data_IF_551915145510
#
_entry.id   IF_551915145510
#
_cell.length_a   1.000
_cell.length_b   1.000
_cell.length_c   1.000
_cell.angle_alpha   90.00
_cell.angle_beta   90.00
_cell.angle_gamma   90.00
#
_symmetry.space_group_name_H-M   'P 1'
#
loop_
_entity.id
_entity.type
_entity.pdbx_description
1 polymer ?
#
# COMPACT_ATOMS: atom_id res chain seq x y z
N UNK A 1 -7.06 -5.04 -14.39
CA UNK A 1 -7.94 -6.06 -13.11
C UNK A 1 -7.10 -5.18 -12.15
N UNK A 2 -8.09 -5.07 -10.68
CA UNK A 2 -7.31 -4.44 -9.48
C UNK A 2 -6.70 -5.42 -8.36
N UNK A 3 -5.44 -5.10 -8.11
CA UNK A 3 -4.85 -5.74 -6.64
C UNK A 3 -4.36 -4.83 -5.84
N UNK A 4 -5.05 -5.50 -4.82
CA UNK A 4 -4.97 -4.19 -3.34
C UNK A 4 -3.72 -4.79 -2.80
N UNK A 5 -2.97 -4.42 -2.20
CA UNK A 5 -1.65 -5.21 -1.54
C UNK A 5 -1.73 -4.12 -0.13
N UNK A 6 -1.84 -4.63 1.38
CA UNK A 6 -1.50 -4.18 2.61
C UNK A 6 -0.08 -3.76 2.57
N UNK A 7 0.34 -2.05 3.15
CA UNK A 7 1.84 -2.33 3.62
C UNK A 7 1.37 -2.57 5.07
N UNK A 8 2.31 -3.03 5.52
CA UNK A 8 2.79 -3.02 7.02
C UNK A 8 4.36 -2.64 7.70
N UNK A 9 4.02 -0.94 7.66
CA UNK A 9 4.98 -0.52 7.83
C UNK A 9 5.95 -0.61 9.01
N UNK A 10 5.62 -1.24 10.12
CA UNK A 10 6.18 -1.43 11.49
C UNK A 10 6.88 -2.70 11.40
N UNK A 11 6.34 -3.89 10.43
CA UNK A 11 6.80 -5.33 10.39
C UNK A 11 7.68 -5.16 8.88
N UNK A 12 7.70 -4.20 8.36
CA UNK A 12 8.58 -4.16 7.16
C UNK A 12 8.12 -5.15 5.79
N UNK A 13 7.01 -5.10 6.32
CA UNK A 13 6.39 -6.43 5.03
C UNK A 13 4.72 -5.89 4.60
N UNK A 14 4.59 -7.24 3.03
CA UNK A 14 3.22 -6.55 3.04
C UNK A 14 2.28 -7.87 2.33
N UNK A 15 1.44 -7.90 2.04
CA UNK A 15 0.20 -8.80 1.92
C UNK A 15 -0.47 -8.68 0.64
N UNK A 16 -1.02 -9.44 -0.22
CA UNK A 16 -1.75 -9.07 -0.94
C UNK A 16 -3.33 -9.66 -0.11
N UNK A 17 -4.32 -8.59 -0.80
CA UNK A 17 -5.06 -8.27 -0.04
C UNK A 17 -6.02 -9.17 -0.44
N UNK A 18 -6.35 -10.66 -0.12
CA UNK A 18 -7.69 -11.34 -0.48
C UNK A 18 -8.92 -10.94 -0.05
N UNK A 19 -9.97 -11.11 -0.60
CA UNK A 19 -11.44 -10.78 -0.18
C UNK A 19 -11.79 -11.63 0.67
N UNK A 20 -11.79 -12.27 1.05
CA UNK A 20 -11.50 -13.68 2.27
C UNK A 20 -10.82 -13.62 3.66
N UNK A 21 -9.37 -13.35 4.02
CA UNK A 21 -8.99 -13.05 4.84
C UNK A 21 -9.15 -11.78 5.51
N UNK A 22 -8.87 -11.61 6.88
CA UNK A 22 -9.34 -10.41 8.00
C UNK A 22 -8.03 -10.02 7.66
N UNK A 23 -8.03 -8.56 8.14
CA UNK A 23 -6.41 -7.77 7.94
C UNK A 23 -6.17 -7.15 9.47
N UNK A 24 -4.77 -6.80 9.69
CA UNK A 24 -4.08 -7.00 11.07
C UNK A 24 -4.82 -5.45 11.52
N UNK A 25 -4.30 -5.13 13.12
CA UNK A 25 -4.58 -4.30 13.43
C UNK A 25 -3.98 -2.86 13.54
N UNK A 26 -2.99 -3.47 12.97
CA UNK A 26 -1.54 -2.12 13.09
C UNK A 26 -1.79 -0.93 12.16
N UNK A 27 -1.81 0.26 11.85
CA UNK A 27 -1.41 1.10 10.57
C UNK A 27 -1.29 0.35 9.42
N UNK A 28 -2.07 0.10 8.73
CA UNK A 28 -2.06 -0.44 7.50
C UNK A 28 -2.34 0.31 5.90
N UNK A 29 -2.08 0.38 5.44
CA UNK A 29 -1.68 1.38 4.40
C UNK A 29 -2.37 0.20 3.37
N UNK A 30 -3.57 0.71 2.64
CA UNK A 30 -3.80 -0.27 1.84
C UNK A 30 -3.53 0.44 0.32
N UNK A 31 -2.74 0.00 -0.86
CA UNK A 31 -3.09 0.39 -2.01
C UNK A 31 -3.30 -0.22 -3.05
N UNK A 32 -3.74 0.45 -3.74
CA UNK A 32 -4.22 -0.54 -5.26
C UNK A 32 -3.48 -0.46 -6.84
N UNK A 33 -3.53 -1.19 -7.46
CA UNK A 33 -2.86 -1.23 -8.59
C UNK A 33 -3.86 -1.62 -9.50
N UNK A 34 -3.57 -0.65 -10.33
CA UNK A 34 -4.45 -1.23 -11.66
C UNK A 34 -3.42 -2.13 -12.37
N UNK A 35 -3.53 -3.74 -12.63
CA UNK A 35 -3.14 -4.37 -13.22
C UNK A 35 -3.25 -5.01 -14.65
N UNK A 36 -2.68 -5.59 -15.82
CA UNK A 36 -2.75 -6.53 -16.47
C UNK A 36 -2.80 -7.94 -16.02
N UNK A 37 -3.62 -8.59 -17.05
CA UNK A 37 -3.33 -10.07 -16.63
C UNK A 37 -2.00 -10.52 -17.15
N UNK A 38 -1.37 -10.22 -17.57
CA UNK A 38 0.30 -10.95 -17.67
C UNK A 38 1.05 -10.06 -16.77
N UNK A 39 0.51 -9.25 -15.65
CA UNK A 39 1.52 -9.16 -14.74
C UNK A 39 1.10 -9.57 -13.35
N UNK A 40 0.33 -10.14 -13.59
CA UNK A 40 -0.53 -11.23 -12.31
C UNK A 40 0.46 -12.79 -12.13
N UNK A 41 0.67 -13.21 -11.64
CA UNK A 41 0.63 -14.37 -10.92
C UNK A 41 -0.49 -15.09 -9.94
N UNK A 42 -0.26 -16.11 -9.38
CA UNK A 42 -1.64 -16.74 -8.34
C UNK A 42 -0.07 -17.30 -7.38
N UNK A 43 -0.71 -17.69 -6.11
CA UNK A 43 0.08 -18.87 -5.64
C UNK A 43 -0.63 -20.35 -5.40
N UNK A 44 -0.23 -20.58 -4.49
CA UNK A 44 -0.61 -22.47 -4.62
C UNK A 44 -1.79 -22.23 -3.81
N UNK A 45 -2.74 -21.60 -3.03
CA UNK A 45 -3.92 -20.79 -3.12
C UNK A 45 -4.86 -20.00 -3.73
N UNK A 46 -4.38 -20.10 -4.97
CA UNK A 46 -5.15 -18.93 -6.14
C UNK A 46 -4.99 -18.16 -5.81
N UNK A 47 -4.51 -17.67 -4.59
CA UNK A 47 -4.84 -15.87 -4.30
C UNK A 47 -3.73 -15.00 -5.36
N UNK A 48 -4.16 -13.92 -5.84
CA UNK A 48 -3.37 -13.34 -6.89
C UNK A 48 -2.65 -12.62 -6.51
N UNK A 49 -1.70 -12.39 -6.72
CA UNK A 49 0.34 -11.49 -6.92
C UNK A 49 0.59 -11.52 -7.90
N UNK A 50 1.60 -9.80 -7.84
CA UNK A 50 2.27 -9.88 -9.26
C UNK A 50 2.87 -10.76 -9.56
N UNK A 51 3.06 -10.73 -10.45
CA UNK A 51 4.21 -11.05 -11.18
C UNK A 51 5.90 -10.91 -10.92
N UNK A 52 6.61 -11.69 -10.84
CA UNK A 52 7.49 -11.91 -10.40
C UNK A 52 8.67 -10.63 -10.77
N UNK A 53 8.68 -10.30 -12.01
CA UNK A 53 9.30 -8.45 -12.33
C UNK A 53 8.14 -8.21 -12.03
N UNK A 54 7.28 -7.34 -11.78
CA UNK A 54 6.88 -6.72 -11.09
C UNK A 54 6.75 -6.23 -9.96
N UNK A 55 6.67 -7.52 -9.25
CA UNK A 55 6.43 -7.82 -7.54
C UNK A 55 8.12 -6.75 -7.23
N UNK A 56 9.28 -7.23 -8.30
CA UNK A 56 10.47 -6.83 -8.20
C UNK A 56 10.31 -5.22 -7.71
N UNK A 57 10.26 -4.70 -8.73
CA UNK A 57 10.03 -3.32 -9.05
C UNK A 57 8.87 -2.91 -7.55
N UNK A 58 8.24 -3.08 -7.26
CA UNK A 58 7.17 -3.51 -6.41
C UNK A 58 7.90 -3.49 -4.90
N UNK A 59 9.33 -4.25 -4.37
CA UNK A 59 9.53 -4.29 -3.78
C UNK A 59 11.00 -3.06 -3.49
N UNK A 60 11.46 -2.78 -4.54
CA UNK A 60 12.17 -1.56 -4.68
C UNK A 60 11.63 -0.50 -4.25
N UNK A 61 10.49 -0.55 -4.71
CA UNK A 61 9.01 1.01 -4.70
C UNK A 61 8.90 0.91 -2.82
N UNK A 62 8.62 0.26 -2.54
CA UNK A 62 8.86 -0.40 -0.68
C UNK A 62 9.75 -0.16 0.29
N UNK A 63 10.86 -1.09 -0.70
CA UNK A 63 11.99 -0.32 0.51
C UNK A 63 12.29 1.05 0.53
N UNK A 64 12.18 2.28 -0.80
CA UNK A 64 12.04 3.42 -0.31
C UNK A 64 11.01 3.96 0.77
N UNK A 65 9.75 3.37 0.68
CA UNK A 65 9.06 3.87 1.71
C UNK A 65 9.53 3.58 3.01
N UNK A 66 10.12 2.17 3.15
CA UNK A 66 10.31 1.92 4.74
C UNK A 66 11.83 3.58 4.96
N UNK A 67 12.24 3.09 4.08
CA UNK A 67 13.65 4.69 4.61
C UNK A 67 13.24 6.05 4.55
N UNK A 68 12.04 6.25 3.55
CA UNK A 68 11.31 7.81 3.66
C UNK A 68 10.66 7.63 4.71
N UNK A 69 10.16 6.63 5.63
CA UNK A 69 9.41 7.01 6.70
C UNK A 69 10.05 5.98 8.25
N UNK A 70 11.34 6.26 8.20
CA UNK A 70 12.08 5.46 9.11
C UNK A 70 12.23 6.20 10.27
N UNK A 71 11.96 7.50 10.72
CA UNK A 71 11.86 8.21 11.95
C UNK A 71 9.88 7.86 12.34
N UNK A 72 9.03 8.17 11.37
CA UNK A 72 8.25 7.51 12.15
C UNK A 72 7.76 6.25 12.48
N UNK A 73 8.08 5.23 11.62
CA UNK A 73 8.30 4.10 11.91
C UNK A 73 8.91 3.87 13.52
N UNK A 74 10.06 3.96 13.86
CA UNK A 74 10.75 4.30 14.99
C UNK A 74 10.05 4.92 16.10
N UNK A 75 9.09 5.56 15.80
CA UNK A 75 7.92 5.98 16.59
C UNK A 75 7.18 5.20 17.08
N UNK A 76 6.93 4.88 15.96
CA UNK A 76 5.43 3.79 16.62
C UNK A 76 5.80 2.42 17.44
N UNK A 77 7.15 2.15 16.38
CA UNK A 77 7.82 1.03 17.40
C UNK A 77 8.03 1.17 18.81
N UNK A 78 8.75 2.44 19.39
CA UNK A 78 8.37 2.86 20.58
C UNK A 78 7.44 3.21 21.15
N UNK A 79 6.14 2.65 20.85
CA UNK A 79 4.91 3.85 21.53
C UNK A 79 4.98 5.00 21.66
N UNK A 80 5.74 5.63 21.45
CA UNK A 80 5.95 6.95 21.20
C UNK A 80 4.63 8.08 21.30
N UNK A 81 3.77 8.50 22.20
CA UNK A 81 2.72 9.12 22.34
C UNK A 81 3.13 10.58 21.37
N UNK A 82 2.58 10.27 20.05
CA UNK A 82 2.29 11.90 19.31
C UNK A 82 1.15 12.48 19.60
N UNK A 83 1.47 13.83 19.56
CA UNK A 83 0.49 14.94 19.15
C UNK A 83 -1.10 14.11 18.13
N UNK A 84 -1.91 14.68 18.39
CA UNK A 84 -2.79 14.11 17.06
C UNK A 84 -2.22 14.88 15.88
N UNK A 85 -2.16 16.55 15.74
CA UNK A 85 -1.44 16.94 14.38
C UNK A 85 0.05 16.32 14.10
N UNK A 86 0.72 15.73 15.10
CA UNK A 86 1.81 15.54 14.57
C UNK A 86 1.28 13.49 14.01
N UNK A 87 0.66 13.39 14.65
CA UNK A 87 0.33 11.87 13.90
C UNK A 87 -0.06 12.01 12.43
N UNK A 88 -1.31 12.84 12.31
CA UNK A 88 -2.23 12.58 11.17
C UNK A 88 -0.51 14.10 10.09
N UNK A 89 0.16 14.57 10.62
CA UNK A 89 1.51 15.09 9.67
C UNK A 89 1.98 13.65 8.93
N UNK A 90 2.31 12.99 9.89
CA UNK A 90 3.32 11.65 9.41
C UNK A 90 2.56 10.69 8.89
N UNK A 91 1.12 10.32 9.00
CA UNK A 91 0.51 9.86 7.74
C UNK A 91 0.20 10.44 7.06
N UNK A 92 0.03 11.52 6.53
CA UNK A 92 0.57 12.65 5.23
C UNK A 92 1.31 12.31 4.94
N UNK A 93 2.92 11.95 5.34
CA UNK A 93 3.67 12.17 4.53
C UNK A 93 4.10 10.79 4.12
N UNK A 94 3.27 9.61 5.00
CA UNK A 94 3.35 8.11 4.57
C UNK A 94 2.73 8.01 2.72
N UNK A 95 1.74 8.69 2.80
CA UNK A 95 0.59 8.95 2.25
C UNK A 95 1.67 8.93 1.00
N UNK A 96 2.26 10.71 0.35
CA UNK A 96 2.88 11.09 -0.02
C UNK A 96 4.06 10.76 -0.63
N UNK A 97 4.75 9.81 0.41
CA UNK A 97 5.84 8.80 -0.08
C UNK A 97 5.64 7.75 -0.54
N UNK A 98 4.63 7.14 -0.69
CA UNK A 98 3.78 5.96 -1.35
C UNK A 98 3.44 6.14 -2.50
N UNK A 99 3.10 7.35 -2.95
CA UNK A 99 2.78 7.65 -3.88
C UNK A 99 3.88 8.29 -5.47
N UNK A 100 4.74 9.26 -4.37
CA UNK A 100 6.07 9.13 -4.92
C UNK A 100 7.01 8.33 -5.45
N UNK A 101 6.80 7.34 -4.26
CA UNK A 101 7.74 6.22 -4.78
C UNK A 101 7.16 4.90 -6.00
N UNK A 102 6.19 4.48 -5.99
CA UNK A 102 5.37 3.88 -6.74
C UNK A 102 5.17 4.45 -7.72
N UNK A 103 5.18 5.66 -8.40
CA UNK A 103 5.64 6.58 -9.59
C UNK A 103 6.77 6.85 -10.12
N UNK A 104 7.92 5.83 -9.74
CA UNK A 104 9.14 6.17 -10.02
C UNK A 104 9.08 4.62 -11.10
N UNK A 105 8.28 4.00 -11.13
CA UNK A 105 8.25 2.72 -11.75
C UNK A 105 6.66 2.74 -12.62
N UNK A 106 7.22 2.86 -13.78
CA UNK A 106 5.82 2.65 -14.76
C UNK A 106 5.03 1.65 -15.00
N UNK A 107 5.79 0.75 -14.37
CA UNK A 107 4.80 -0.48 -14.78
C UNK A 107 3.89 -0.82 -13.56
N UNK A 108 3.94 -0.08 -12.25
CA UNK A 108 3.06 -0.04 -11.13
C UNK A 108 2.10 1.33 -11.44
N UNK A 109 1.24 0.37 -11.91
CA UNK A 109 -0.27 2.19 -12.20
C UNK A 109 -1.22 1.92 -10.96
N UNK A 110 -0.35 2.70 -9.80
CA UNK A 110 -1.38 3.33 -8.69
C UNK A 110 -2.60 3.76 -8.53
N UNK A 111 -3.76 3.00 -9.11
CA UNK A 111 -4.80 4.25 -8.29
C UNK A 111 -5.51 4.31 -7.20
N UNK A 112 -5.29 3.56 -6.13
CA UNK A 112 -6.05 4.16 -5.05
C UNK A 112 -4.62 4.12 -3.56
N UNK A 113 -4.71 4.76 -2.37
CA UNK A 113 -4.34 5.04 -1.69
C UNK A 113 -5.00 4.98 -0.42
N UNK A 114 -5.28 4.26 0.74
CA UNK A 114 -5.92 4.51 1.97
C UNK A 114 -5.41 3.92 3.27
N UNK A 115 -5.52 4.69 4.35
CA UNK A 115 -5.38 4.26 5.35
C UNK A 115 -6.44 3.17 6.16
N UNK A 116 -6.10 2.33 7.43
CA UNK A 116 -7.32 1.44 7.51
C UNK A 116 -8.47 2.22 7.67
N UNK A 117 -9.29 1.76 7.55
CA UNK A 117 -10.56 2.56 8.50
C UNK A 117 -10.98 3.97 7.60
N UNK A 118 -9.76 4.54 6.70
CA UNK A 118 -10.26 5.70 6.46
C UNK A 118 -10.71 6.12 4.66
N UNK A 119 -11.49 7.32 4.49
CA UNK A 119 -11.71 7.22 2.98
C UNK A 119 -10.64 7.33 1.97
N UNK A 120 -10.65 7.27 0.75
CA UNK A 120 -9.18 7.22 0.14
C UNK A 120 -8.39 8.12 -0.16
N UNK A 121 -7.18 8.86 0.19
CA UNK A 121 -6.55 9.79 0.20
C UNK A 121 -5.71 10.00 -0.70
N UNK A 122 -5.45 9.37 -1.92
CA UNK A 122 -4.84 9.10 -3.24
C UNK A 122 -5.77 8.49 -4.16
N UNK A 123 -6.60 8.83 -5.24
CA UNK A 123 -7.44 8.13 -6.02
C UNK A 123 -7.60 8.74 -7.67
N UNK A 124 -6.97 7.76 -8.72
CA UNK A 124 -7.54 8.18 -9.66
C UNK A 124 -9.04 7.52 -10.29
N UNK A 125 -9.14 7.96 -11.05
CA UNK A 125 -10.64 7.50 -11.81
C UNK A 125 -10.93 6.09 -11.68
N UNK A 126 -9.55 5.21 -12.22
CA UNK A 126 -9.70 4.33 -12.29
C UNK A 126 -10.00 3.23 -11.14
N UNK A 127 -9.35 3.99 -10.10
CA UNK A 127 -9.09 3.65 -8.14
C UNK A 127 -10.95 4.02 -7.76
N UNK A 128 -11.96 4.66 -8.75
CA UNK A 128 -13.39 5.05 -8.48
C UNK A 128 -14.31 3.05 -8.04
N UNK A 129 -15.46 3.07 -7.16
CA UNK A 129 -15.69 2.03 -7.09
C UNK A 129 -16.64 2.18 -8.30
N UNK A 130 -17.36 0.93 -8.56
CA UNK A 130 -17.60 0.93 -9.57
C UNK A 130 -19.13 0.23 -8.92
N UNK A 131 -19.86 1.63 -9.14
CA UNK A 131 -21.04 1.61 -8.29
C UNK A 131 -22.57 1.14 -8.99
N UNK A 132 -22.09 1.36 -10.41
CA UNK A 132 -22.99 0.46 -11.64
C UNK A 132 -23.25 -0.98 -11.78
N UNK A 133 -23.39 -1.57 -10.16
CA UNK A 133 -25.07 -2.53 -10.66
C UNK A 133 -25.63 -2.92 -11.20
#
# INVERSE_FOLDING_TARGET
>A
MKLTISLDLLEEAFYYVSPTKPVSAVPLVYLTLAVEKAQIAYTTDNEAKLARKIERSFKAAFHEILQANQVYRSELDQDKLLTPQDHLKKQGQVVDSIVAAIKKYPELSLIRVELAGSWPLYQTQEGHLDLTE
#
